data_IF_940920042962
#
_entry.id   IF_940920042962
#
_cell.length_a   1.000
_cell.length_b   1.000
_cell.length_c   1.000
_cell.angle_alpha   90.00
_cell.angle_beta   90.00
_cell.angle_gamma   90.00
#
_symmetry.space_group_name_H-M   'P 1'
#
loop_
_entity.id
_entity.type
_entity.pdbx_description
1 polymer ?
#
# COMPACT_ATOMS: atom_id res chain seq x y z
N UNK A 1 72.23 43.49 -23.48
CA UNK A 1 70.76 43.58 -25.14
C UNK A 1 70.12 43.88 -24.65
N UNK A 2 69.39 45.22 -24.39
CA UNK A 2 67.94 45.54 -23.64
C UNK A 2 66.84 45.69 -25.19
N UNK A 3 66.33 45.04 -25.12
CA UNK A 3 64.93 45.30 -26.26
C UNK A 3 63.11 45.69 -25.50
N UNK A 4 63.75 46.77 -25.97
CA UNK A 4 62.76 47.78 -25.83
C UNK A 4 61.40 47.66 -26.56
N UNK A 5 60.91 46.88 -26.27
CA UNK A 5 58.96 46.68 -26.86
C UNK A 5 58.48 48.15 -26.65
N UNK A 6 58.25 48.73 -28.10
CA UNK A 6 57.27 49.62 -28.46
C UNK A 6 55.88 49.33 -28.50
N UNK A 7 55.15 49.09 -27.62
CA UNK A 7 54.28 48.97 -27.48
C UNK A 7 53.09 50.45 -28.30
N UNK A 8 52.85 50.37 -29.42
CA UNK A 8 51.89 51.83 -29.92
C UNK A 8 50.88 51.39 -29.40
N UNK A 9 50.13 52.61 -29.26
CA UNK A 9 48.98 52.82 -28.64
C UNK A 9 47.78 52.34 -29.37
N UNK A 10 47.00 51.90 -29.16
CA UNK A 10 45.70 51.29 -30.33
C UNK A 10 44.76 52.28 -30.57
N UNK A 11 44.52 52.59 -32.27
CA UNK A 11 44.28 53.08 -33.14
C UNK A 11 42.62 53.44 -32.48
N UNK A 12 41.81 54.43 -32.38
CA UNK A 12 40.51 54.64 -32.81
C UNK A 12 39.97 53.92 -33.12
N UNK A 13 39.93 53.08 -34.20
CA UNK A 13 39.10 52.08 -34.96
C UNK A 13 39.36 50.39 -34.59
N UNK A 14 40.68 50.05 -33.72
CA UNK A 14 40.74 49.11 -33.22
C UNK A 14 40.12 49.00 -31.49
N UNK A 15 40.15 49.79 -30.57
CA UNK A 15 39.50 50.13 -29.51
C UNK A 15 37.76 50.30 -30.59
N UNK A 16 37.84 50.51 -30.95
CA UNK A 16 36.25 50.45 -31.08
C UNK A 16 36.04 49.20 -31.66
N UNK A 17 36.46 48.97 -32.30
CA UNK A 17 36.17 47.14 -32.47
C UNK A 17 36.41 45.97 -31.30
N UNK A 18 37.55 46.16 -30.38
CA UNK A 18 37.46 46.10 -29.38
C UNK A 18 36.60 45.55 -28.36
N UNK A 19 36.30 47.09 -28.22
CA UNK A 19 34.72 47.50 -27.33
C UNK A 19 33.43 46.41 -28.16
N UNK A 20 33.03 46.64 -28.83
CA UNK A 20 32.14 45.85 -30.04
C UNK A 20 32.00 44.30 -29.64
N UNK A 21 33.94 43.94 -30.00
CA UNK A 21 33.99 42.24 -29.60
C UNK A 21 33.76 42.00 -28.14
N UNK A 22 33.76 42.66 -27.29
CA UNK A 22 33.92 42.50 -25.60
C UNK A 22 32.15 42.92 -25.46
N UNK A 23 31.51 43.34 -26.15
CA UNK A 23 30.10 43.62 -25.95
C UNK A 23 29.67 42.39 -26.44
N UNK A 24 29.86 42.37 -27.79
CA UNK A 24 29.01 40.81 -28.41
C UNK A 24 29.74 39.55 -27.26
N UNK A 25 30.47 39.24 -27.05
CA UNK A 25 31.01 38.31 -25.76
C UNK A 25 30.29 37.95 -24.50
N UNK A 26 29.80 39.79 -24.26
CA UNK A 26 29.48 39.37 -23.06
C UNK A 26 27.99 39.18 -23.53
N UNK A 27 27.42 39.38 -24.24
CA UNK A 27 25.76 39.31 -24.46
C UNK A 27 25.90 38.06 -24.80
N UNK A 28 26.70 37.19 -25.81
CA UNK A 28 26.75 35.92 -25.87
C UNK A 28 26.66 34.69 -24.46
N UNK A 29 27.24 35.44 -23.56
CA UNK A 29 27.46 34.93 -22.35
C UNK A 29 26.16 35.00 -21.60
N UNK A 30 25.36 36.00 -21.57
CA UNK A 30 24.62 36.23 -20.73
C UNK A 30 23.05 35.12 -21.21
N UNK A 31 23.12 35.57 -22.82
CA UNK A 31 22.38 34.47 -23.41
C UNK A 31 22.54 32.82 -23.31
N UNK A 32 23.57 32.45 -23.34
CA UNK A 32 24.40 31.22 -22.68
C UNK A 32 23.65 30.74 -21.44
N UNK A 33 23.60 31.98 -20.48
CA UNK A 33 23.21 31.70 -19.56
C UNK A 33 21.63 31.79 -18.79
N UNK A 34 20.97 32.45 -19.58
CA UNK A 34 19.60 32.74 -19.28
C UNK A 34 19.02 31.17 -20.34
N UNK A 35 19.57 30.38 -21.33
CA UNK A 35 19.44 29.10 -22.09
C UNK A 35 19.67 27.94 -21.06
N UNK A 36 20.51 27.79 -19.85
CA UNK A 36 20.92 27.06 -19.20
C UNK A 36 19.85 27.11 -18.02
N UNK A 37 19.61 28.17 -17.42
CA UNK A 37 18.16 28.33 -15.90
C UNK A 37 17.05 27.77 -16.79
N UNK A 38 16.91 28.52 -17.88
CA UNK A 38 15.56 27.98 -18.41
C UNK A 38 15.43 26.58 -18.99
N UNK A 39 16.47 25.69 -19.35
CA UNK A 39 16.32 24.72 -19.88
C UNK A 39 16.08 23.86 -18.10
N UNK A 40 17.05 24.16 -17.31
CA UNK A 40 17.12 23.74 -15.90
C UNK A 40 15.57 23.67 -14.97
N UNK A 41 14.85 24.68 -15.42
CA UNK A 41 13.54 24.87 -15.07
C UNK A 41 12.35 24.15 -15.32
N UNK A 42 12.73 24.12 -16.54
CA UNK A 42 11.31 22.97 -17.51
C UNK A 42 11.88 21.61 -17.18
N UNK A 43 13.06 21.14 -16.56
CA UNK A 43 13.51 19.95 -16.37
C UNK A 43 13.02 19.67 -15.02
N UNK A 44 12.77 21.04 -14.45
CA UNK A 44 12.13 20.58 -12.58
C UNK A 44 10.53 20.43 -12.76
N UNK A 45 10.20 21.76 -13.57
CA UNK A 45 8.42 21.43 -13.68
C UNK A 45 8.17 19.80 -14.50
N UNK A 46 9.26 19.19 -15.50
CA UNK A 46 8.44 18.11 -16.18
C UNK A 46 8.70 16.78 -14.74
N UNK A 47 10.01 16.88 -14.04
CA UNK A 47 10.29 15.82 -13.10
C UNK A 47 9.17 15.73 -11.87
N UNK A 48 8.59 17.46 -11.91
CA UNK A 48 7.48 17.19 -10.93
C UNK A 48 6.01 17.02 -10.99
N UNK A 49 5.46 17.25 -12.77
CA UNK A 49 4.48 16.97 -13.07
C UNK A 49 4.64 15.12 -13.10
N UNK A 50 5.80 14.49 -13.42
CA UNK A 50 6.12 13.08 -13.39
C UNK A 50 5.75 12.67 -11.82
N UNK A 51 6.65 13.51 -10.75
CA UNK A 51 6.05 12.82 -9.55
C UNK A 51 4.65 12.91 -8.77
N UNK A 52 3.97 14.09 -9.42
CA UNK A 52 2.67 13.85 -9.16
C UNK A 52 1.82 12.57 -9.69
N UNK A 53 2.12 12.66 -11.15
CA UNK A 53 1.35 11.83 -11.36
C UNK A 53 1.99 9.79 -11.07
N UNK A 54 2.95 10.01 -10.44
CA UNK A 54 3.39 8.56 -10.17
C UNK A 54 3.00 8.89 -8.21
N UNK A 55 2.59 9.73 -7.60
CA UNK A 55 1.88 9.99 -5.96
C UNK A 55 0.42 9.68 -6.57
N UNK A 56 -0.43 10.44 -7.32
CA UNK A 56 -1.76 10.18 -7.82
C UNK A 56 -2.02 8.29 -8.12
N UNK A 57 -1.09 7.37 -8.72
CA UNK A 57 -1.11 6.13 -9.02
C UNK A 57 -0.96 5.64 -7.96
N UNK A 58 -0.14 5.95 -7.05
CA UNK A 58 0.50 5.42 -5.61
C UNK A 58 -1.03 5.44 -4.52
N UNK A 59 -1.27 6.33 -4.47
CA UNK A 59 -3.09 6.62 -3.35
C UNK A 59 -3.96 5.65 -4.13
N UNK A 60 -4.17 6.04 -5.59
CA UNK A 60 -4.78 5.26 -6.25
C UNK A 60 -4.99 3.63 -5.89
N UNK A 61 -4.05 3.19 -6.07
CA UNK A 61 -3.32 1.89 -5.80
C UNK A 61 -3.70 0.82 -4.30
N UNK A 62 -2.99 2.63 -3.34
CA UNK A 62 -3.44 2.07 -2.29
C UNK A 62 -5.16 2.16 -1.80
N UNK A 63 -5.26 2.64 -2.12
CA UNK A 63 -7.01 2.54 -1.86
C UNK A 63 -8.12 1.42 -2.16
N UNK A 64 -7.15 1.26 -3.69
CA UNK A 64 -7.76 0.05 -4.39
C UNK A 64 -7.67 -1.48 -3.23
N UNK A 65 -6.32 -1.40 -2.93
CA UNK A 65 -5.75 -2.63 -1.88
C UNK A 65 -6.72 -2.37 -0.26
N UNK A 66 -7.04 -1.24 -0.43
CA UNK A 66 -7.65 -1.03 1.02
C UNK A 66 -9.02 -1.93 0.71
N UNK A 67 -9.75 -1.22 -0.14
CA UNK A 67 -11.09 -1.53 -0.50
C UNK A 67 -11.44 -3.14 -1.14
N UNK A 68 -10.54 -3.59 -1.62
CA UNK A 68 -10.56 -4.97 -2.00
C UNK A 68 -9.83 -5.75 -0.40
N UNK A 69 -9.63 -5.05 0.14
CA UNK A 69 -9.36 -5.78 2.06
C UNK A 69 -10.40 -6.15 2.91
N UNK A 70 -11.06 -4.83 2.71
CA UNK A 70 -12.18 -4.67 2.99
C UNK A 70 -13.43 -5.93 2.47
N UNK A 71 -13.42 -5.87 1.25
CA UNK A 71 -14.29 -6.76 0.66
C UNK A 71 -14.33 -8.35 1.20
N UNK A 72 -12.94 -8.36 1.35
CA UNK A 72 -12.41 -9.95 1.39
C UNK A 72 -12.94 -10.53 2.73
N UNK A 73 -12.51 -9.30 3.60
CA UNK A 73 -12.95 -9.04 5.02
C UNK A 73 -14.33 -9.78 5.52
N UNK A 74 -15.29 -9.14 4.47
CA UNK A 74 -16.84 -8.89 4.42
C UNK A 74 -17.34 -10.48 3.85
N UNK A 75 -16.73 -10.91 2.90
CA UNK A 75 -16.65 -11.87 2.12
C UNK A 75 -16.70 -13.15 3.24
N UNK A 76 -15.27 -13.47 3.89
CA UNK A 76 -15.42 -14.18 4.46
C UNK A 76 -15.64 -14.45 5.87
N UNK A 77 -16.54 -13.14 6.42
CA UNK A 77 -17.39 -13.31 7.42
C UNK A 77 -18.71 -13.80 6.84
N UNK A 78 -19.24 -13.45 5.60
CA UNK A 78 -20.18 -14.09 5.50
C UNK A 78 -20.30 -15.48 4.79
N UNK A 79 -19.06 -16.05 4.49
CA UNK A 79 -19.39 -17.03 4.40
C UNK A 79 -18.90 -17.95 4.96
N UNK A 80 -18.38 -17.43 6.50
CA UNK A 80 -18.08 -18.25 7.85
C UNK A 80 -19.86 -18.73 8.35
N UNK A 81 -20.35 -17.26 8.17
CA UNK A 81 -21.87 -16.77 8.76
C UNK A 81 -22.30 -18.02 8.11
N UNK A 82 -22.26 -17.97 7.11
CA UNK A 82 -23.35 -19.08 6.28
C UNK A 82 -23.25 -20.54 6.65
N UNK A 83 -21.84 -20.94 6.31
CA UNK A 83 -21.23 -22.34 6.74
C UNK A 83 -21.83 -22.38 8.16
N UNK A 84 -21.53 -21.80 9.37
CA UNK A 84 -22.28 -22.01 10.35
C UNK A 84 -23.37 -22.16 10.94
N UNK A 85 -24.49 -21.77 9.68
CA UNK A 85 -26.12 -21.48 9.66
C UNK A 85 -26.14 -23.24 9.30
N UNK A 86 -25.40 -23.58 8.48
CA UNK A 86 -25.86 -25.24 8.42
C UNK A 86 -25.41 -26.00 9.50
N UNK A 87 -24.79 -26.14 10.28
CA UNK A 87 -24.47 -26.16 11.57
C UNK A 87 -25.63 -26.04 12.48
N UNK A 88 -26.43 -27.05 13.23
CA UNK A 88 -27.50 -26.88 14.54
C UNK A 88 -26.98 -26.41 15.23
N UNK A 89 -27.51 -25.73 16.20
CA UNK A 89 -27.09 -24.76 17.40
C UNK A 89 -26.61 -25.61 18.48
N UNK A 90 -27.54 -26.87 18.29
CA UNK A 90 -26.66 -28.15 19.53
C UNK A 90 -25.38 -28.24 19.88
N UNK A 91 -24.86 -28.10 18.11
CA UNK A 91 -23.57 -28.40 17.71
C UNK A 91 -22.52 -27.48 17.85
N UNK A 92 -23.34 -26.42 17.58
CA UNK A 92 -22.33 -24.94 17.61
C UNK A 92 -22.48 -24.43 18.84
N UNK A 93 -23.05 -24.50 19.54
CA UNK A 93 -22.77 -24.17 21.11
C UNK A 93 -22.43 -25.10 22.14
N UNK A 94 -22.11 -27.05 21.86
CA UNK A 94 -21.50 -27.34 22.40
C UNK A 94 -19.72 -26.90 22.48
N UNK A 95 -18.98 -27.28 23.85
CA UNK A 95 -17.81 -26.89 24.07
C UNK A 95 -16.88 -27.58 23.30
N UNK A 96 -15.55 -27.30 22.54
CA UNK A 96 -14.89 -27.96 21.54
C UNK A 96 -14.72 -28.96 21.79
N UNK A 97 -13.98 -28.90 22.86
CA UNK A 97 -13.44 -30.41 24.12
C UNK A 97 -14.42 -31.60 24.03
N UNK A 98 -15.62 -31.01 24.48
CA UNK A 98 -16.77 -32.39 24.13
C UNK A 98 -17.22 -32.36 22.41
N UNK A 99 -16.83 -31.72 21.85
CA UNK A 99 -17.17 -32.07 20.45
C UNK A 99 -16.03 -33.31 19.83
N UNK A 100 -14.96 -32.89 20.07
CA UNK A 100 -13.76 -33.69 19.61
C UNK A 100 -13.53 -34.60 20.20
N UNK A 101 -14.24 -35.45 21.62
CA UNK A 101 -14.51 -36.35 21.83
C UNK A 101 -16.23 -37.14 21.64
N UNK A 102 -16.98 -36.62 21.15
CA UNK A 102 -18.42 -37.24 20.97
C UNK A 102 -18.07 -37.41 19.18
N UNK A 103 -17.64 -36.32 17.97
CA UNK A 103 -17.55 -36.53 16.93
C UNK A 103 -16.35 -36.75 16.01
N UNK A 104 -15.05 -36.89 17.00
CA UNK A 104 -14.01 -37.22 16.33
C UNK A 104 -13.43 -36.08 15.24
N UNK A 105 -13.66 -34.72 15.78
CA UNK A 105 -13.63 -33.50 14.80
C UNK A 105 -14.57 -33.50 13.85
N UNK A 106 -15.39 -34.28 13.39
CA UNK A 106 -15.88 -34.24 12.12
C UNK A 106 -17.21 -33.22 12.46
N UNK A 107 -17.69 -32.50 11.82
CA UNK A 107 -18.97 -31.79 11.43
C UNK A 107 -20.29 -32.89 11.19
N UNK A 108 -19.19 -33.23 9.99
CA UNK A 108 -20.30 -34.44 9.55
C UNK A 108 -21.01 -35.57 9.70
N UNK A 109 -20.11 -35.77 10.81
CA UNK A 109 -20.53 -37.15 11.93
C UNK A 109 -21.75 -36.74 12.59
N UNK A 110 -21.13 -35.60 13.21
CA UNK A 110 -22.59 -34.94 14.14
C UNK A 110 -23.52 -34.26 13.43
N UNK A 111 -23.62 -33.70 12.19
CA UNK A 111 -24.78 -33.45 11.09
C UNK A 111 -25.87 -34.95 11.22
N UNK A 112 -25.09 -36.24 11.09
CA UNK A 112 -25.67 -37.27 10.57
C UNK A 112 -26.26 -37.81 11.91
N UNK A 113 -25.44 -38.10 12.56
CA UNK A 113 -25.99 -38.38 14.17
C UNK A 113 -27.15 -37.71 14.51
N UNK A 114 -27.72 -36.47 14.35
CA UNK A 114 -28.71 -35.39 14.60
C UNK A 114 -29.97 -35.97 13.47
N UNK A 115 -29.91 -35.60 12.15
CA UNK A 115 -31.06 -36.32 11.79
C UNK A 115 -30.99 -37.87 11.63
N UNK A 116 -30.17 -38.49 12.28
CA UNK A 116 -31.13 -40.42 12.93
C UNK A 116 -31.77 -40.07 14.18
N UNK A 117 -31.73 -38.48 14.80
CA UNK A 117 -32.43 -38.61 16.39
C UNK A 117 -34.06 -37.95 16.03
N UNK A 118 -33.61 -37.24 14.92
CA UNK A 118 -34.82 -36.42 14.59
C UNK A 118 -36.21 -37.65 13.97
N UNK A 119 -35.64 -38.55 13.33
CA UNK A 119 -36.52 -39.69 12.85
C UNK A 119 -37.29 -40.47 13.88
N UNK A 120 -36.18 -40.62 14.35
CA UNK A 120 -36.74 -41.70 16.37
C UNK A 120 -37.84 -40.99 17.12
N UNK A 121 -37.51 -40.19 17.15
CA UNK A 121 -38.44 -38.66 18.19
C UNK A 121 -38.17 -38.58 19.02
N UNK A 122 -36.48 -39.25 19.51
CA UNK A 122 -35.98 -38.74 20.59
C UNK A 122 -35.28 -37.44 21.01
N UNK A 123 -35.79 -36.82 21.95
CA UNK A 123 -35.17 -35.55 22.48
C UNK A 123 -33.86 -35.83 22.90
N UNK A 124 -33.19 -35.08 22.30
CA UNK A 124 -31.27 -34.84 22.90
C UNK A 124 -31.61 -35.07 24.53
N UNK A 125 -30.73 -35.59 25.30
CA UNK A 125 -30.69 -35.73 26.92
C UNK A 125 -30.14 -34.40 27.08
N UNK A 126 -30.41 -33.26 27.53
CA UNK A 126 -29.70 -32.07 28.54
C UNK A 126 -28.66 -32.11 28.92
N UNK A 127 -27.63 -31.29 28.62
CA UNK A 127 -26.33 -31.28 28.98
C UNK A 127 -26.94 -31.36 30.47
N UNK A 128 -25.82 -32.52 31.38
CA UNK A 128 -25.61 -33.07 33.00
C UNK A 128 -24.79 -31.22 32.89
N UNK A 129 -25.44 -30.70 34.29
CA UNK A 129 -24.70 -29.35 34.57
C UNK A 129 -23.14 -29.17 34.56
N UNK A 130 -22.49 -28.18 34.61
CA UNK A 130 -21.15 -28.20 34.67
C UNK A 130 -20.81 -28.48 35.96
N UNK A 131 -19.60 -29.11 36.34
CA UNK A 131 -19.32 -29.73 37.40
C UNK A 131 -18.19 -28.73 38.30
N UNK A 132 -19.04 -28.52 39.29
CA UNK A 132 -18.45 -26.73 39.82
C UNK A 132 -16.65 -27.42 40.22
N UNK A 133 -16.01 -26.47 39.75
CA UNK A 133 -14.26 -26.45 39.92
C UNK A 133 -13.88 -26.01 41.20
N UNK A 134 -14.50 -26.30 42.20
CA UNK A 134 -13.98 -25.71 43.58
C UNK A 134 -13.21 -26.65 44.40
N UNK A 135 -12.82 -27.76 43.82
CA UNK A 135 -11.91 -28.34 44.59
C UNK A 135 -10.23 -28.85 44.45
N UNK A 136 -9.47 -27.77 43.83
CA UNK A 136 -7.89 -27.72 43.91
C UNK A 136 -7.69 -27.06 44.89
N UNK A 137 -6.99 -27.91 46.06
CA UNK A 137 -6.11 -27.58 47.55
C UNK A 137 -4.75 -26.90 46.46
N UNK A 138 -4.43 -26.04 47.35
CA UNK A 138 -3.27 -24.91 46.53
C UNK A 138 -2.07 -25.44 46.39
#
# INVERSE_FOLDING_TARGET
>A
TNINNKMGRPTRSQRKRAAELTENVMNAKTSAEEWDSNLNENLQEHADSILEDIKVEVEARCSKIQKESDNMRTLLRNTLHCEMMKIPSAVRDMPLRQFLQEFDEDVSTALKSLYNFHEQGIQPKKPAAPVSANNMPL
#
